data_IF_378982093224
#
_entry.id   IF_378982093224
#
_cell.length_a   1.000
_cell.length_b   1.000
_cell.length_c   1.000
_cell.angle_alpha   90.00
_cell.angle_beta   90.00
_cell.angle_gamma   90.00
#
_symmetry.space_group_name_H-M   'P 1'
#
loop_
_entity.id
_entity.type
_entity.pdbx_description
1 polymer ?
#
# COMPACT_ATOMS: atom_id res chain seq x y z
N UNK A 1 16.52 16.98 1.86
CA UNK A 1 17.04 15.85 2.93
C UNK A 1 17.21 14.75 2.49
N UNK A 2 16.42 14.19 1.48
CA UNK A 2 16.64 13.05 1.07
C UNK A 2 15.60 11.80 1.16
N UNK A 3 15.20 12.13 1.87
CA UNK A 3 13.98 11.55 2.06
C UNK A 3 12.58 11.63 1.85
N UNK A 4 11.87 10.52 1.38
CA UNK A 4 10.65 10.53 0.52
C UNK A 4 10.13 9.85 1.19
N UNK A 5 8.51 10.16 1.67
CA UNK A 5 7.74 8.86 1.64
C UNK A 5 6.76 9.22 0.64
N UNK A 6 7.02 7.57 0.55
CA UNK A 6 5.74 6.93 -1.30
C UNK A 6 4.41 7.04 -0.89
N UNK A 7 3.51 7.82 -1.13
CA UNK A 7 1.96 7.79 -1.32
C UNK A 7 1.55 6.33 -1.92
N UNK A 8 0.41 5.72 -1.06
CA UNK A 8 -0.04 4.55 -1.62
C UNK A 8 -2.01 4.74 -1.48
N UNK A 9 -1.86 5.65 0.29
CA UNK A 9 -3.42 5.05 -0.16
C UNK A 9 -4.67 6.02 -1.01
N UNK A 10 -5.44 4.94 -1.16
CA UNK A 10 -6.41 5.42 -2.22
C UNK A 10 -6.19 4.13 -3.48
N UNK A 11 -4.92 4.24 -3.74
CA UNK A 11 -4.60 3.47 -5.30
C UNK A 11 -4.67 2.35 -4.94
N UNK A 12 -4.85 1.84 -6.39
CA UNK A 12 -5.17 0.17 -6.64
C UNK A 12 -4.21 -0.30 -6.22
N UNK A 13 -3.84 -1.62 -5.53
CA UNK A 13 -3.25 -2.88 -5.23
C UNK A 13 -2.72 -3.44 -6.49
N UNK A 14 -1.59 -3.80 -6.25
CA UNK A 14 -0.84 -4.16 -7.49
C UNK A 14 0.34 -4.99 -7.06
N UNK A 15 -0.03 -6.52 -7.45
CA UNK A 15 0.93 -7.06 -6.97
C UNK A 15 2.45 -7.84 -6.71
N UNK A 16 2.98 -6.84 -7.61
CA UNK A 16 4.05 -6.26 -8.25
C UNK A 16 4.76 -5.06 -7.39
N UNK A 17 4.17 -4.89 -6.20
CA UNK A 17 4.31 -3.92 -5.00
C UNK A 17 4.62 -4.20 -3.78
N UNK A 18 6.36 -4.15 -3.78
CA UNK A 18 7.09 -4.64 -2.48
C UNK A 18 6.70 -3.85 -1.08
N UNK A 19 5.23 -4.44 -0.65
CA UNK A 19 5.03 -4.10 0.71
C UNK A 19 4.50 -5.61 1.24
N UNK A 20 4.45 -5.02 3.07
CA UNK A 20 3.33 -6.36 3.55
C UNK A 20 2.07 -6.09 3.64
N UNK A 21 1.19 -6.91 2.94
CA UNK A 21 0.26 -6.58 2.89
C UNK A 21 -1.37 -7.46 3.84
N UNK A 22 -1.87 -7.05 4.45
CA UNK A 22 -2.90 -6.98 4.72
C UNK A 22 -4.10 -7.33 4.06
N UNK A 23 -4.96 -8.27 3.52
CA UNK A 23 -6.58 -8.28 2.68
C UNK A 23 -7.20 -8.32 3.85
N UNK A 24 -8.37 -7.35 3.56
CA UNK A 24 -9.26 -7.01 4.20
C UNK A 24 -10.63 -7.40 3.45
N UNK A 25 -11.84 -8.55 3.71
CA UNK A 25 -12.79 -8.46 2.84
C UNK A 25 -14.00 -7.83 3.20
N UNK A 26 -14.46 -6.91 2.55
CA UNK A 26 -15.64 -6.11 2.34
C UNK A 26 -17.00 -6.76 1.29
N UNK A 27 -17.63 -6.87 1.80
CA UNK A 27 -18.69 -7.32 0.51
C UNK A 27 -19.65 -6.47 -0.13
N UNK A 28 -19.24 -4.68 0.36
CA UNK A 28 -20.31 -3.91 -0.31
C UNK A 28 -19.18 -3.59 -0.97
N UNK A 29 -17.82 -3.71 -0.86
CA UNK A 29 -16.42 -3.08 -2.01
C UNK A 29 -16.94 -3.63 -3.13
N UNK A 30 -16.86 -2.85 -4.89
CA UNK A 30 -16.74 -3.33 -5.99
C UNK A 30 -15.93 -4.61 -6.28
N UNK A 31 -16.52 -5.94 -7.15
CA UNK A 31 -15.99 -6.52 -7.70
C UNK A 31 -14.55 -6.16 -8.11
N UNK A 32 -13.84 -7.21 -8.41
CA UNK A 32 -12.83 -7.11 -8.99
C UNK A 32 -11.64 -5.52 -8.68
N UNK A 33 -12.12 -4.81 -7.57
CA UNK A 33 -11.30 -3.76 -6.94
C UNK A 33 -10.45 -4.26 -5.80
N UNK A 34 -9.15 -3.86 -5.94
CA UNK A 34 -8.41 -3.95 -4.99
C UNK A 34 -7.99 -2.70 -4.75
N UNK A 35 -8.31 -2.59 -3.39
CA UNK A 35 -7.77 -0.76 -3.45
C UNK A 35 -7.11 -0.78 -1.63
N UNK A 36 -5.86 0.23 -1.54
CA UNK A 36 -4.91 0.27 -0.74
C UNK A 36 -5.83 1.23 -0.08
N UNK A 37 -6.55 0.87 1.73
CA UNK A 37 -6.86 1.76 2.63
C UNK A 37 -6.71 2.04 3.55
N UNK A 38 -5.82 1.25 3.80
CA UNK A 38 -4.87 1.66 5.30
C UNK A 38 -3.32 1.65 4.93
N UNK A 39 -2.84 2.57 5.20
CA UNK A 39 -1.04 2.27 5.36
C UNK A 39 -0.87 2.57 7.13
N UNK A 40 -0.44 0.82 7.50
CA UNK A 40 0.46 1.15 9.02
C UNK A 40 1.72 1.87 8.67
N UNK A 41 2.37 1.07 8.34
CA UNK A 41 3.73 1.93 7.67
C UNK A 41 3.99 2.47 6.46
N UNK A 42 4.42 4.11 6.51
CA UNK A 42 4.75 4.38 5.00
C UNK A 42 5.89 3.36 4.52
N UNK A 43 6.11 3.55 3.10
CA UNK A 43 7.37 3.17 2.56
C UNK A 43 8.02 4.46 2.56
N UNK A 44 9.61 4.40 2.84
CA UNK A 44 10.27 5.41 2.80
C UNK A 44 11.33 4.96 2.04
N UNK A 45 11.83 5.73 0.80
CA UNK A 45 12.87 5.69 0.50
C UNK A 45 13.77 6.96 0.81
N UNK A 46 15.30 6.99 0.47
CA UNK A 46 16.78 7.75 0.92
C UNK A 46 17.47 7.63 -0.16
N UNK A 47 17.10 8.86 -0.88
CA UNK A 47 17.70 9.49 -1.91
C UNK A 47 18.03 8.06 -2.96
N UNK A 48 16.76 7.88 -3.28
CA UNK A 48 16.15 6.62 -4.16
C UNK A 48 16.07 5.62 -4.09
N UNK A 49 16.85 5.15 -2.71
CA UNK A 49 16.66 3.55 -1.76
C UNK A 49 15.49 3.72 -1.31
N UNK A 50 15.01 2.31 -0.96
CA UNK A 50 14.23 2.24 0.03
C UNK A 50 14.73 1.59 1.29
N UNK A 51 14.29 2.56 1.76
CA UNK A 51 15.35 1.82 3.54
C UNK A 51 13.95 1.52 4.34
N UNK A 52 12.68 1.57 4.07
CA UNK A 52 11.99 0.92 5.19
C UNK A 52 10.59 0.34 4.12
N UNK A 53 10.20 -0.67 4.63
CA UNK A 53 8.97 -1.55 3.51
C UNK A 53 7.82 -1.37 3.96
N UNK A 54 6.42 -0.80 3.58
CA UNK A 54 5.02 -0.72 3.36
C UNK A 54 4.88 -1.68 4.29
N UNK A 55 3.56 -1.07 5.12
CA UNK A 55 2.51 -1.92 5.71
C UNK A 55 1.55 -1.68 5.59
N UNK A 56 0.77 -2.51 4.58
CA UNK A 56 -0.67 -1.73 4.21
C UNK A 56 -1.67 -2.71 4.53
N UNK A 57 -3.10 -2.03 4.08
CA UNK A 57 -4.30 -3.06 4.27
C UNK A 57 -4.63 -2.96 3.30
N UNK A 58 -5.32 -3.50 2.61
CA UNK A 58 -5.93 -3.38 1.21
C UNK A 58 -7.00 -4.61 1.14
N UNK A 59 -8.44 -3.51 0.97
CA UNK A 59 -9.68 -3.63 1.10
C UNK A 59 -10.27 -4.63 -0.64
N UNK A 60 -10.63 -5.70 -0.69
CA UNK A 60 -11.51 -6.06 -1.46
C UNK A 60 -13.11 -6.79 -1.60
N UNK A 61 -13.64 -7.14 -2.75
CA UNK A 61 -14.82 -7.64 -2.52
C UNK A 61 -14.95 -9.47 -2.03
#
# INVERSE_FOLDING_TARGET
NGYELVEMLGKEYNEGLKATVNFVQDEDFEDGKRIITRIIKPQVNFKGTMIQTAQIEVTEA
#
